data_IF_546198708083
#
_entry.id   IF_546198708083
#
_cell.length_a   1.000
_cell.length_b   1.000
_cell.length_c   1.000
_cell.angle_alpha   90.00
_cell.angle_beta   90.00
_cell.angle_gamma   90.00
#
_symmetry.space_group_name_H-M   'P 1'
#
loop_
_entity.id
_entity.type
_entity.pdbx_description
1 polymer ?
#
# COMPACT_ATOMS: atom_id res chain seq x y z
N UNK A 1 -4.45 -6.15 -14.02
CA UNK A 1 -3.72 -5.38 -13.14
C UNK A 1 -4.43 -4.14 -13.33
N UNK A 2 -4.30 -3.38 -12.39
CA UNK A 2 -5.03 -2.04 -11.74
C UNK A 2 -4.02 -0.94 -11.39
N UNK A 3 -4.36 0.15 -11.50
CA UNK A 3 -3.34 1.70 -11.32
C UNK A 3 -3.47 2.21 -10.10
N UNK A 4 -2.72 2.43 -8.91
CA UNK A 4 -2.73 2.86 -7.97
C UNK A 4 -2.90 4.13 -7.88
N UNK A 5 -4.55 4.38 -7.19
CA UNK A 5 -4.55 5.77 -7.60
C UNK A 5 -4.27 6.73 -5.93
N UNK A 6 -3.03 7.64 -5.58
CA UNK A 6 -3.00 8.01 -5.00
C UNK A 6 -3.68 9.08 -4.54
N UNK A 7 -4.20 8.97 -3.16
CA UNK A 7 -4.49 10.04 -2.31
C UNK A 7 -3.88 10.84 -1.34
N UNK A 8 -4.43 12.15 -1.23
CA UNK A 8 -2.94 12.82 -0.42
C UNK A 8 -3.89 13.06 0.41
N UNK A 9 -5.55 13.13 1.01
CA UNK A 9 -6.34 13.75 2.01
C UNK A 9 -6.84 12.02 2.42
N UNK A 10 -6.56 11.55 3.56
CA UNK A 10 -6.57 10.54 4.13
C UNK A 10 -8.35 10.23 4.50
N UNK A 11 -9.16 11.72 4.41
CA UNK A 11 -10.97 11.81 4.56
C UNK A 11 -11.00 10.92 3.21
N UNK A 12 -11.06 12.12 1.73
CA UNK A 12 -11.50 11.78 0.96
C UNK A 12 -11.37 9.86 0.68
N UNK A 13 -9.54 9.22 0.60
CA UNK A 13 -9.26 8.13 0.48
C UNK A 13 -10.20 7.46 1.34
N UNK A 14 -10.59 7.05 2.21
CA UNK A 14 -12.10 6.69 3.38
C UNK A 14 -13.24 6.87 2.71
N UNK A 15 -13.49 7.66 1.59
CA UNK A 15 -14.81 7.87 1.81
C UNK A 15 -15.05 7.72 0.26
N UNK A 16 -14.07 7.64 -0.78
CA UNK A 16 -13.93 6.88 -2.02
C UNK A 16 -13.45 5.65 -2.04
N UNK A 17 -12.86 4.82 -1.48
CA UNK A 17 -13.14 3.32 -1.67
C UNK A 17 -12.45 3.00 -2.55
N UNK A 18 -11.92 3.62 -3.56
CA UNK A 18 -11.30 2.50 -4.91
C UNK A 18 -10.59 1.63 -5.01
N UNK A 19 -11.24 0.41 -5.35
CA UNK A 19 -10.07 -0.78 -5.48
C UNK A 19 -8.59 -0.01 -5.79
N UNK A 20 -7.74 -0.67 -5.02
CA UNK A 20 -6.24 -0.51 -5.20
C UNK A 20 -5.73 1.00 -5.16
N UNK A 21 -6.82 2.01 -4.40
CA UNK A 21 -6.36 3.21 -3.93
C UNK A 21 -5.57 2.98 -2.89
N UNK A 22 -4.70 4.03 -2.74
CA UNK A 22 -3.52 4.07 -2.10
C UNK A 22 -2.93 5.46 -1.02
N UNK A 23 -3.19 5.36 0.02
CA UNK A 23 -2.16 6.57 0.84
C UNK A 23 -1.69 6.63 1.87
N UNK A 24 -0.02 7.09 1.52
CA UNK A 24 0.92 7.07 1.88
C UNK A 24 0.74 8.04 3.23
N UNK A 25 0.58 7.82 4.43
CA UNK A 25 0.55 8.40 5.94
C UNK A 25 2.58 8.49 5.83
N UNK A 26 3.05 9.22 6.10
CA UNK A 26 4.51 10.02 5.84
C UNK A 26 4.55 10.48 7.73
N UNK A 27 3.36 10.61 8.19
CA UNK A 27 3.76 10.97 9.54
C UNK A 27 3.77 9.95 10.60
N UNK A 28 3.69 9.06 10.09
CA UNK A 28 3.74 7.83 10.73
C UNK A 28 5.25 6.90 11.15
N UNK A 29 6.13 7.09 12.09
CA UNK A 29 7.37 6.92 12.53
C UNK A 29 8.54 7.81 12.31
N UNK A 30 9.84 7.11 11.51
CA UNK A 30 10.55 8.22 11.80
C UNK A 30 11.41 8.56 10.21
N UNK A 31 11.95 9.59 9.73
CA UNK A 31 12.23 9.99 8.62
C UNK A 31 12.03 9.02 7.39
N UNK A 32 12.54 7.71 7.67
CA UNK A 32 12.75 6.15 6.94
C UNK A 32 11.49 5.49 6.96
N UNK A 33 10.61 5.91 7.67
CA UNK A 33 9.10 5.07 8.01
C UNK A 33 8.40 5.56 7.52
N UNK A 34 6.93 4.80 6.86
CA UNK A 34 5.59 5.30 7.10
C UNK A 34 4.47 3.95 6.70
N UNK A 35 3.59 4.69 6.51
CA UNK A 35 2.60 3.59 6.77
C UNK A 35 1.49 3.62 5.34
N UNK A 36 1.63 2.49 4.83
CA UNK A 36 0.70 2.51 2.98
C UNK A 36 -0.50 2.25 3.67
N UNK A 37 -1.68 2.94 3.50
CA UNK A 37 -3.25 2.50 3.20
C UNK A 37 -3.52 2.06 2.02
N UNK A 38 -4.48 1.21 1.62
CA UNK A 38 -5.41 0.74 0.32
C UNK A 38 -5.94 0.12 0.23
N UNK A 39 -6.78 0.25 -0.44
CA UNK A 39 -8.34 -0.57 -0.36
C UNK A 39 -8.00 -1.80 -1.46
N UNK A 40 -8.58 -2.85 -1.01
CA UNK A 40 -8.06 -3.89 -1.47
C UNK A 40 -8.28 -4.09 -3.06
N UNK A 41 -7.37 -5.27 -4.18
CA UNK A 41 -7.61 -4.42 -5.32
C UNK A 41 -8.95 -5.24 -6.27
N UNK A 42 -9.05 -6.65 -5.03
CA UNK A 42 -9.86 -7.31 -5.45
C UNK A 42 -11.24 -6.68 -5.41
N UNK A 43 -11.50 -5.79 -4.90
CA UNK A 43 -12.76 -4.62 -4.58
C UNK A 43 -14.03 -4.92 -3.11
N UNK A 44 -13.26 -5.87 -2.51
CA UNK A 44 -14.08 -6.46 -1.41
C UNK A 44 -14.07 -5.33 -0.13
N UNK A 45 -14.11 -4.33 -0.30
CA UNK A 45 -14.08 -2.92 0.44
C UNK A 45 -13.48 -2.52 1.83
N UNK A 46 -12.45 -3.42 2.25
CA UNK A 46 -11.63 -3.69 2.92
C UNK A 46 -10.17 -2.29 3.14
N UNK A 47 -10.48 -1.49 4.09
CA UNK A 47 -9.10 -0.77 3.98
C UNK A 47 -8.04 -1.84 4.47
N UNK A 48 -7.25 -1.27 4.28
CA UNK A 48 -5.74 -1.75 4.92
C UNK A 48 -4.59 -1.20 4.83
N UNK A 49 -3.92 -1.15 6.51
CA UNK A 49 -2.82 -0.74 6.95
C UNK A 49 -1.45 -1.15 7.12
N UNK A 50 -0.49 -1.07 5.88
CA UNK A 50 1.08 -1.98 6.16
C UNK A 50 2.22 -1.29 6.45
N UNK A 51 2.71 -1.02 7.15
CA UNK A 51 4.37 -0.61 7.90
C UNK A 51 4.92 -1.13 6.66
N UNK A 52 5.82 0.27 5.81
CA UNK A 52 6.70 0.81 4.98
C UNK A 52 7.71 1.30 5.28
N UNK A 53 9.10 0.95 5.10
CA UNK A 53 10.03 1.71 5.05
C UNK A 53 10.95 2.15 3.90
N UNK A 54 11.26 3.18 3.88
CA UNK A 54 11.79 4.20 2.51
C UNK A 54 13.21 3.54 2.01
N UNK A 55 13.47 2.42 0.94
CA UNK A 55 14.37 1.71 0.44
C UNK A 55 15.07 1.08 1.03
N UNK A 56 14.31 0.58 2.75
CA UNK A 56 14.73 -0.44 3.38
C UNK A 56 13.94 -1.22 3.88
N UNK A 57 13.53 -2.40 4.45
CA UNK A 57 12.54 -3.43 4.62
C UNK A 57 12.53 -3.03 6.22
N UNK A 58 11.70 -2.58 7.07
CA UNK A 58 11.38 -2.51 8.14
C UNK A 58 11.92 -3.77 9.69
N UNK A 59 12.69 -4.22 10.24
CA UNK A 59 13.02 -5.12 10.97
C UNK A 59 12.13 -6.05 11.76
N UNK A 60 10.84 -4.97 11.97
CA UNK A 60 9.45 -5.70 12.86
C UNK A 60 8.52 -6.36 11.37
N UNK A 61 7.88 -7.25 11.76
CA UNK A 61 7.19 -8.70 11.09
C UNK A 61 5.64 -8.52 11.06
N UNK A 62 4.72 -8.19 10.19
CA UNK A 62 4.74 -7.72 8.74
C UNK A 62 5.22 -6.69 8.38
N UNK A 63 5.92 -6.26 7.13
CA UNK A 63 6.73 -5.26 6.89
C UNK A 63 6.90 -4.81 5.38
N UNK A 64 7.30 -3.87 4.80
CA UNK A 64 7.76 -4.09 3.58
C UNK A 64 8.63 -2.89 3.21
N UNK A 65 9.53 -2.95 2.41
CA UNK A 65 10.23 -2.22 2.08
C UNK A 65 9.34 -1.51 0.39
N UNK A 66 9.43 -0.38 1.14
CA UNK A 66 9.00 0.66 -0.90
C UNK A 66 10.18 1.68 -0.91
N UNK A 67 10.41 1.84 -2.83
CA UNK A 67 11.11 2.85 -3.39
C UNK A 67 11.31 3.95 -2.56
N UNK A 68 10.23 4.78 -2.24
CA UNK A 68 10.00 6.12 -1.75
C UNK A 68 9.20 6.74 -2.83
N UNK A 69 8.91 6.31 -3.80
CA UNK A 69 7.76 6.88 -5.21
C UNK A 69 6.76 7.30 -4.48
N UNK A 70 5.93 7.67 -4.88
CA UNK A 70 4.53 8.23 -4.63
C UNK A 70 3.65 8.24 -5.72
N UNK A 71 4.21 8.61 -7.23
CA UNK A 71 4.01 8.23 -8.53
C UNK A 71 4.13 7.05 -8.55
N UNK A 72 4.93 6.34 -8.70
CA UNK A 72 5.25 4.85 -9.16
C UNK A 72 5.94 4.27 -8.01
N UNK A 73 5.19 3.75 -6.85
CA UNK A 73 5.50 2.76 -6.06
C UNK A 73 5.56 1.84 -6.23
N UNK A 74 6.50 1.05 -5.80
CA UNK A 74 7.13 -0.60 -5.68
C UNK A 74 6.97 -1.29 -4.11
N UNK A 75 7.02 -2.04 -4.03
CA UNK A 75 6.53 -2.78 -2.80
C UNK A 75 7.58 -4.08 -2.95
N UNK A 76 8.02 -4.43 -1.94
CA UNK A 76 8.63 -6.08 -1.85
C UNK A 76 8.69 -6.02 0.13
N UNK A 77 7.95 -7.60 0.51
CA UNK A 77 7.39 -8.55 -0.47
C UNK A 77 6.27 -8.06 -1.50
N UNK A 78 5.50 -9.17 -1.70
CA UNK A 78 3.94 -9.34 -1.88
C UNK A 78 3.12 -9.04 -0.59
N UNK A 79 1.83 -8.68 -1.14
CA UNK A 79 0.98 -8.33 -0.35
C UNK A 79 -0.05 -9.84 0.05
N UNK A 80 -0.13 -10.58 1.04
CA UNK A 80 -1.11 -11.66 0.96
C UNK A 80 -1.89 -11.12 2.20
N UNK A 81 -3.45 -10.88 1.70
CA UNK A 81 -4.77 -11.13 2.20
C UNK A 81 -5.15 -12.12 2.41
N UNK A 82 -5.09 -12.76 3.39
CA UNK A 82 -5.69 -14.10 4.09
C UNK A 82 -7.14 -13.52 4.39
N UNK A 83 -7.81 -12.32 4.81
CA UNK A 83 -9.56 -12.34 4.84
C UNK A 83 -9.89 -12.63 3.58
N UNK A 84 -9.37 -12.01 2.27
CA UNK A 84 -10.55 -12.01 1.02
C UNK A 84 -9.46 -13.05 -0.43
N UNK A 85 -8.22 -13.45 0.35
CA UNK A 85 -7.42 -14.21 -0.58
C UNK A 85 -6.67 -13.97 -1.57
N UNK A 86 -6.48 -12.46 -1.83
CA UNK A 86 -6.12 -11.78 -2.70
C UNK A 86 -4.35 -11.87 -2.05
N UNK A 87 -3.17 -12.19 -3.08
CA UNK A 87 -1.98 -12.21 -3.14
C UNK A 87 -1.64 -11.26 -4.37
N UNK A 88 -0.74 -10.09 -4.15
CA UNK A 88 -0.21 -9.91 -4.78
C UNK A 88 1.28 -8.72 -4.97
N UNK A 89 1.80 -8.25 -5.51
CA UNK A 89 2.38 -6.99 -5.45
C UNK A 89 2.20 -5.60 -6.21
N UNK A 90 2.37 -4.45 -5.50
CA UNK A 90 2.32 -2.84 -6.32
C UNK A 90 4.18 -2.61 -6.72
N UNK A 91 4.08 -2.83 -7.77
CA UNK A 91 4.74 -2.30 -8.92
C UNK A 91 4.62 -1.46 -10.20
N UNK A 92 5.49 -0.56 -9.75
CA UNK A 92 5.82 0.82 -10.81
C UNK A 92 3.86 1.52 -10.93
N UNK A 93 3.49 1.62 -9.39
CA UNK A 93 2.09 1.79 -9.54
C UNK A 93 1.10 1.68 -9.67
N UNK A 94 1.07 -0.18 -10.17
CA UNK A 94 0.28 -1.06 -10.62
C UNK A 94 0.16 -2.44 -9.26
N UNK A 95 -1.04 -2.83 -9.23
CA UNK A 95 -0.87 -3.80 -8.47
C UNK A 95 -1.22 -4.97 -9.21
N UNK A 96 -0.65 -5.91 -9.17
CA UNK A 96 -0.83 -7.42 -9.92
C UNK A 96 -0.82 -8.55 -8.99
N UNK A 97 -2.05 -9.29 -9.62
CA UNK A 97 -1.69 -10.47 -8.74
C UNK A 97 -0.91 -11.43 -9.15
N UNK A 98 -0.68 -12.08 -7.82
CA UNK A 98 -0.49 -13.53 -8.28
C UNK A 98 -0.76 -14.72 -9.70
#
# INVERSE_FOLDING_TARGET
>A
MIRAIRYRDAQRFRQERLPGSTFFDLTQGSEEAAALWFYCPCGCGTPVRIPVGIRHKPAESPSWNWNGSLNDPTLSPSVNRIDCGWHGWLIDGYWQAC
#
